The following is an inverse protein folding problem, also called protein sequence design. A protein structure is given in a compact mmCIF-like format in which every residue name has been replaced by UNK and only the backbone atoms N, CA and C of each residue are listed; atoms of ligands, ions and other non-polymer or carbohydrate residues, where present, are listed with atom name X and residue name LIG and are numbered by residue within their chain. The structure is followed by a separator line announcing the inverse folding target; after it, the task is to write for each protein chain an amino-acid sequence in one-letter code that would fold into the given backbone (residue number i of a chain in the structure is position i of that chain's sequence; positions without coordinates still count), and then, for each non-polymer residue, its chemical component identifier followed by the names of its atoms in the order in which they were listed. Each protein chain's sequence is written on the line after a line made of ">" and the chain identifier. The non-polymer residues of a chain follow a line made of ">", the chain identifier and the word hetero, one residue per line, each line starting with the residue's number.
data_IF_299975294381
#
_entry.id   IF_299975294381
#
_cell.length_a   1.000
_cell.length_b   1.000
_cell.length_c   1.000
_cell.angle_alpha   90.00
_cell.angle_beta   90.00
_cell.angle_gamma   90.00
#
_symmetry.space_group_name_H-M   'P 1'
#
loop_
_entity.id
_entity.type
_entity.pdbx_description
1 polymer ?
#
# COMPACT_ATOMS: atom_id res chain seq x y z
N UNK A 1 -47.39 72.89 -7.80
CA UNK A 1 -47.86 72.12 -6.18
C UNK A 1 -48.09 70.69 -6.81
N UNK A 2 -47.25 69.49 -6.05
CA UNK A 2 -47.22 68.73 -5.42
C UNK A 2 -47.99 67.54 -7.02
N UNK A 3 -46.90 66.70 -7.43
CA UNK A 3 -46.46 65.29 -7.18
C UNK A 3 -47.46 63.91 -6.81
N UNK A 4 -46.93 63.33 -7.63
CA UNK A 4 -47.13 61.93 -7.37
C UNK A 4 -46.56 60.77 -7.96
N UNK A 5 -45.42 60.06 -7.77
CA UNK A 5 -45.01 59.10 -8.65
C UNK A 5 -45.26 57.94 -8.74
N UNK A 6 -45.16 57.15 -10.43
CA UNK A 6 -45.44 55.29 -10.41
C UNK A 6 -44.61 55.10 -9.46
N UNK A 7 -44.75 54.09 -8.55
CA UNK A 7 -43.93 53.44 -7.84
C UNK A 7 -44.03 51.90 -8.95
N UNK A 8 -42.85 51.88 -9.62
CA UNK A 8 -42.41 50.46 -10.27
C UNK A 8 -41.67 49.58 -9.02
N UNK A 9 -42.67 48.57 -8.22
CA UNK A 9 -41.96 47.89 -7.92
C UNK A 9 -41.18 46.89 -8.67
N UNK A 10 -39.72 47.04 -8.11
CA UNK A 10 -38.58 46.13 -8.77
C UNK A 10 -38.47 45.20 -7.76
N UNK A 11 -38.83 43.80 -8.37
CA UNK A 11 -38.41 42.67 -8.04
C UNK A 11 -37.18 42.32 -7.78
N UNK A 12 -36.54 42.86 -6.46
CA UNK A 12 -35.45 41.86 -6.38
C UNK A 12 -34.99 40.45 -6.18
N UNK A 13 -34.81 39.85 -7.50
CA UNK A 13 -34.60 38.53 -7.59
C UNK A 13 -33.07 38.40 -6.75
N UNK A 14 -32.75 37.85 -5.54
CA UNK A 14 -31.73 37.86 -4.96
C UNK A 14 -31.07 36.45 -5.28
N UNK A 15 -30.32 36.30 -6.24
CA UNK A 15 -29.61 35.56 -6.78
C UNK A 15 -28.58 35.10 -6.10
N UNK A 16 -29.20 34.37 -4.39
CA UNK A 16 -27.37 33.72 -3.87
C UNK A 16 -26.90 33.17 -5.21
N UNK A 17 -25.70 33.74 -5.54
CA UNK A 17 -24.19 32.90 -6.01
C UNK A 17 -24.17 31.93 -4.73
N UNK A 18 -24.26 31.00 -4.54
CA UNK A 18 -23.79 30.18 -3.73
C UNK A 18 -22.01 29.67 -4.50
N UNK A 19 -21.46 30.81 -4.37
CA UNK A 19 -19.66 30.65 -4.40
C UNK A 19 -19.39 29.85 -3.30
N UNK A 20 -19.63 27.92 -3.79
CA UNK A 20 -19.33 27.11 -2.90
C UNK A 20 -17.24 27.38 -3.26
N UNK A 21 -16.74 27.90 -2.59
CA UNK A 21 -15.21 28.03 -2.33
C UNK A 21 -14.37 26.87 -2.57
N UNK A 22 -14.41 26.51 -3.74
CA UNK A 22 -13.46 25.44 -4.45
C UNK A 22 -12.38 25.21 -3.29
N UNK A 23 -12.03 24.25 -2.94
CA UNK A 23 -10.63 23.99 -2.06
C UNK A 23 -9.34 24.52 -2.63
N UNK A 24 -8.52 24.96 -2.25
CA UNK A 24 -7.41 25.54 -2.56
C UNK A 24 -6.76 24.06 -2.68
N UNK A 25 -6.29 23.60 -3.73
CA UNK A 25 -5.62 22.22 -4.37
C UNK A 25 -3.85 22.78 -4.55
N UNK A 26 -4.16 23.96 -3.95
CA UNK A 26 -2.24 24.50 -4.48
C UNK A 26 -1.13 23.41 -3.63
N UNK A 27 -1.30 22.98 -2.32
CA UNK A 27 -0.87 22.05 -1.45
C UNK A 27 -0.35 21.04 -2.10
N UNK A 28 -1.52 20.47 -2.88
CA UNK A 28 -2.21 19.02 -3.12
C UNK A 28 -1.17 18.56 -4.21
N UNK A 29 -0.47 17.00 -4.60
CA UNK A 29 0.12 16.20 -5.28
C UNK A 29 -0.96 15.81 -6.35
N UNK A 30 -1.45 16.58 -7.93
CA UNK A 30 -2.17 15.96 -8.62
C UNK A 30 -1.39 14.84 -9.46
N UNK A 31 -2.40 13.78 -9.76
CA UNK A 31 -2.12 12.42 -10.34
C UNK A 31 -2.90 12.04 -11.01
N UNK A 32 -2.89 11.47 -12.28
CA UNK A 32 -4.12 10.73 -12.76
C UNK A 32 -4.83 9.36 -11.75
N UNK A 33 -6.23 8.88 -11.76
CA UNK A 33 -7.14 8.64 -10.82
C UNK A 33 -6.53 6.86 -11.72
N UNK A 34 -6.12 5.73 -11.37
CA UNK A 34 -6.24 4.82 -11.69
C UNK A 34 -7.44 4.04 -12.05
N UNK A 35 -7.04 3.17 -12.74
CA UNK A 35 -8.01 2.51 -13.36
C UNK A 35 -8.70 1.52 -12.59
N UNK A 36 -7.66 0.65 -11.77
CA UNK A 36 -7.49 -0.26 -10.59
C UNK A 36 -6.99 -0.44 -9.24
N UNK A 37 -7.53 -0.50 -8.34
CA UNK A 37 -7.42 -0.66 -7.06
C UNK A 37 -5.68 -0.80 -7.00
N UNK A 38 -4.41 -0.37 -6.80
CA UNK A 38 -3.03 -0.51 -6.80
C UNK A 38 -2.63 -1.65 -5.45
N UNK A 39 -3.02 -1.56 -4.72
CA UNK A 39 -3.16 -2.89 -3.90
C UNK A 39 -3.67 -3.73 -3.89
N UNK A 40 -4.79 -3.98 -5.35
CA UNK A 40 -5.18 -5.72 -5.29
C UNK A 40 -4.10 -6.30 -6.22
N UNK A 41 -2.66 -5.69 -6.42
CA UNK A 41 -1.63 -6.31 -7.21
C UNK A 41 -0.91 -7.13 -6.58
N UNK A 42 -0.47 -8.62 -6.71
CA UNK A 42 0.08 -9.73 -6.54
C UNK A 42 1.15 -10.68 -7.38
N UNK A 43 1.20 -11.23 -7.16
CA UNK A 43 2.74 -12.32 -7.44
C UNK A 43 1.62 -13.07 -8.20
N UNK A 44 0.34 -13.57 -7.96
CA UNK A 44 -0.63 -14.60 -9.05
C UNK A 44 -1.94 -14.12 -9.33
N UNK A 45 -2.60 -12.48 -9.05
CA UNK A 45 -3.60 -12.44 -8.70
C UNK A 45 -3.86 -11.66 -10.40
N UNK A 46 -5.26 -11.17 -10.64
CA UNK A 46 -5.47 -11.12 -12.02
C UNK A 46 -4.53 -9.40 -12.47
N UNK A 47 -4.10 -8.32 -11.42
CA UNK A 47 -2.89 -7.59 -11.99
C UNK A 47 -2.08 -7.98 -11.20
N UNK A 48 -1.14 -8.61 -12.01
CA UNK A 48 0.55 -8.80 -11.66
C UNK A 48 1.47 -8.18 -11.63
N UNK A 49 2.19 -8.10 -10.68
CA UNK A 49 3.45 -7.29 -10.18
C UNK A 49 4.31 -7.90 -11.27
N UNK A 50 5.26 -7.18 -11.78
CA UNK A 50 6.44 -7.27 -12.46
C UNK A 50 7.48 -7.71 -12.01
N UNK A 51 7.52 -9.14 -11.34
CA UNK A 51 8.04 -9.63 -9.93
C UNK A 51 9.14 -10.71 -10.98
N UNK A 52 10.74 -11.02 -10.78
CA UNK A 52 11.44 -12.24 -11.02
C UNK A 52 10.70 -13.70 -11.39
N UNK A 53 10.96 -14.47 -12.32
CA UNK A 53 10.05 -15.65 -12.41
C UNK A 53 10.12 -16.12 -11.12
N UNK A 54 9.53 -17.11 -10.26
CA UNK A 54 9.65 -17.95 -9.62
C UNK A 54 10.77 -19.37 -9.72
N UNK A 55 11.22 -19.42 -8.65
CA UNK A 55 12.43 -20.79 -8.85
C UNK A 55 11.77 -21.64 -9.38
N UNK A 56 12.20 -22.87 -9.87
CA UNK A 56 11.34 -23.93 -10.22
C UNK A 56 11.26 -24.94 -9.11
N UNK A 57 10.70 -26.26 -9.55
CA UNK A 57 10.70 -27.43 -8.46
C UNK A 57 11.85 -27.55 -8.03
N UNK A 58 13.06 -28.13 -8.55
CA UNK A 58 13.79 -28.19 -8.70
C UNK A 58 15.28 -27.33 -7.94
N UNK A 59 14.53 -26.20 -7.68
CA UNK A 59 15.67 -25.15 -7.09
C UNK A 59 15.84 -25.66 -5.57
N UNK A 60 16.85 -24.91 -4.87
CA UNK A 60 17.37 -24.80 -3.68
C UNK A 60 15.92 -24.72 -2.70
N UNK A 61 15.33 -24.70 -1.58
CA UNK A 61 14.15 -24.48 -1.14
C UNK A 61 14.95 -23.13 -0.37
N UNK A 62 16.22 -22.54 0.21
CA UNK A 62 16.34 -21.38 0.28
C UNK A 62 16.08 -20.17 -1.00
N UNK A 63 16.29 -21.19 -2.50
CA UNK A 63 16.30 -20.06 -3.56
C UNK A 63 14.55 -19.33 -3.46
N UNK A 64 13.78 -20.64 -3.21
CA UNK A 64 11.84 -20.49 -2.98
C UNK A 64 11.73 -19.41 -1.85
N UNK A 65 12.45 -19.88 -0.80
CA UNK A 65 11.94 -19.03 0.08
C UNK A 65 12.56 -17.52 0.43
N UNK A 66 13.56 -17.38 -0.71
CA UNK A 66 13.73 -15.90 -0.64
C UNK A 66 13.31 -15.24 -2.10
N UNK A 67 12.36 -16.18 -2.77
CA UNK A 67 11.72 -15.45 -4.21
C UNK A 67 10.12 -15.28 -3.76
N UNK A 68 9.67 -16.25 -2.14
CA UNK A 68 8.87 -15.59 -1.55
C UNK A 68 8.80 -14.14 -0.82
N UNK A 69 9.85 -14.22 -0.04
CA UNK A 69 10.22 -12.99 0.71
C UNK A 69 10.15 -11.61 -0.44
N UNK A 70 10.75 -11.47 -1.52
CA UNK A 70 10.72 -10.82 -2.28
C UNK A 70 9.21 -10.45 -2.99
N UNK A 71 8.69 -11.14 -2.93
CA UNK A 71 6.50 -11.41 -3.29
C UNK A 71 6.50 -10.70 -2.43
N UNK A 72 6.22 -11.17 -1.38
CA UNK A 72 5.30 -10.40 0.10
C UNK A 72 5.80 -9.03 0.20
N UNK A 73 7.46 -8.97 -0.19
CA UNK A 73 7.70 -7.55 0.30
C UNK A 73 7.06 -6.32 -1.14
N UNK A 74 7.22 -6.98 -2.16
CA UNK A 74 6.63 -6.13 -3.53
C UNK A 74 4.47 -6.01 -3.26
N UNK A 75 4.40 -7.33 -2.37
CA UNK A 75 2.66 -7.53 -2.55
C UNK A 75 2.45 -6.35 -1.68
N UNK A 76 2.97 -6.29 0.04
CA UNK A 76 3.10 -5.18 0.86
C UNK A 76 2.99 -4.11 0.11
N UNK A 77 4.09 -3.80 -0.26
CA UNK A 77 4.28 -2.11 -1.35
C UNK A 77 3.51 -1.60 -2.29
N UNK A 78 2.55 -3.20 -2.74
CA UNK A 78 1.66 -2.70 -4.01
C UNK A 78 2.17 -2.04 -5.68
N UNK A 79 3.89 -2.67 -5.48
CA UNK A 79 4.37 -2.22 -6.44
C UNK A 79 5.52 -2.95 -6.52
N UNK A 80 6.78 -2.94 -7.51
CA UNK A 80 7.73 -4.05 -7.84
C UNK A 80 9.12 -3.01 -7.88
N UNK A 81 10.06 -3.69 -7.87
CA UNK A 81 11.46 -2.83 -7.80
C UNK A 81 12.39 -3.71 -8.41
N UNK A 82 12.68 -3.22 -9.58
CA UNK A 82 13.67 -3.52 -10.48
C UNK A 82 15.38 -3.91 -9.90
N UNK A 83 15.50 -3.16 -8.91
CA UNK A 83 16.57 -3.12 -8.20
C UNK A 83 16.78 -3.81 -7.10
N UNK A 84 16.00 -4.86 -6.49
CA UNK A 84 15.23 -5.51 -5.23
C UNK A 84 16.23 -6.40 -5.02
N UNK A 85 17.13 -6.76 -4.33
CA UNK A 85 17.88 -7.64 -3.83
C UNK A 85 17.07 -8.54 -2.58
N UNK A 86 17.36 -9.84 -3.13
CA UNK A 86 16.71 -10.70 -1.56
C UNK A 86 17.73 -12.14 -1.37
N UNK A 87 17.93 -12.57 -0.35
CA UNK A 87 18.68 -13.02 0.15
C UNK A 87 18.55 -14.43 1.38
N UNK A 88 18.15 -15.22 1.44
CA UNK A 88 18.45 -16.16 2.27
C UNK A 88 19.35 -17.28 2.75
N UNK A 89 19.45 -17.39 4.08
CA UNK A 89 20.53 -17.94 4.69
C UNK A 89 20.25 -20.08 4.00
N UNK A 90 21.49 -20.79 4.03
CA UNK A 90 21.08 -22.13 3.86
C UNK A 90 20.27 -22.75 5.02
N UNK A 91 19.17 -23.20 4.99
CA UNK A 91 18.26 -23.95 5.32
C UNK A 91 18.35 -25.52 5.47
N UNK A 92 18.82 -25.70 6.33
CA UNK A 92 18.82 -27.47 6.59
C UNK A 92 17.72 -27.74 7.65
N UNK A 93 16.73 -27.42 7.44
CA UNK A 93 15.93 -27.75 8.50
C UNK A 93 16.34 -28.17 9.74
N UNK A 94 17.24 -27.88 10.50
CA UNK A 94 17.81 -28.18 11.60
C UNK A 94 17.61 -27.22 12.69
N UNK A 95 17.45 -25.55 11.81
CA UNK A 95 16.92 -24.20 12.30
C UNK A 95 15.45 -24.19 13.36
N UNK A 96 15.46 -23.86 13.72
CA UNK A 96 13.75 -23.37 14.30
C UNK A 96 13.23 -21.99 13.63
N UNK A 97 13.97 -21.39 13.43
CA UNK A 97 13.80 -19.67 12.81
C UNK A 97 15.05 -19.35 11.96
N UNK A 98 14.39 -18.97 10.57
CA UNK A 98 15.50 -18.29 9.61
C UNK A 98 14.83 -16.53 8.81
N UNK A 99 16.28 -16.08 9.29
CA UNK A 99 15.66 -14.21 8.85
C UNK A 99 16.60 -14.45 7.05
N UNK A 100 15.80 -14.22 6.41
CA UNK A 100 15.63 -13.98 5.11
C UNK A 100 15.52 -12.16 4.73
N UNK A 101 16.42 -11.41 4.36
CA UNK A 101 16.88 -9.90 3.88
C UNK A 101 16.46 -9.78 2.64
N UNK A 102 15.45 -8.48 2.21
CA UNK A 102 15.20 -7.95 1.13
C UNK A 102 15.78 -6.85 1.40
N UNK A 103 16.15 -6.31 0.15
CA UNK A 103 16.54 -5.06 -0.10
C UNK A 103 15.68 -4.53 -1.01
N UNK A 104 14.64 -3.58 -0.98
CA UNK A 104 13.54 -3.15 -1.37
C UNK A 104 13.30 -1.76 -1.31
N UNK A 105 13.55 -0.58 -2.69
CA UNK A 105 14.00 0.77 -2.82
C UNK A 105 14.61 1.24 -1.37
N UNK A 106 15.91 0.71 -1.72
CA UNK A 106 17.04 1.06 -0.91
C UNK A 106 16.99 0.87 0.38
N UNK A 107 15.53 0.36 1.00
CA UNK A 107 15.66 -0.37 2.47
C UNK A 107 16.03 -1.63 2.73
N UNK A 108 15.96 -2.05 3.92
CA UNK A 108 16.09 -3.92 3.96
C UNK A 108 15.01 -4.21 4.90
N UNK A 109 14.53 -5.32 4.48
CA UNK A 109 13.06 -5.80 5.18
C UNK A 109 13.61 -7.32 5.58
N UNK A 110 13.22 -7.35 6.83
CA UNK A 110 13.65 -8.68 7.46
C UNK A 110 12.26 -9.40 7.16
N UNK A 111 12.41 -11.17 6.98
CA UNK A 111 11.43 -11.78 6.80
C UNK A 111 11.54 -12.90 7.78
N UNK A 112 10.74 -13.51 8.35
CA UNK A 112 11.05 -14.17 9.68
C UNK A 112 10.56 -15.26 8.97
N UNK A 113 11.32 -16.59 8.61
CA UNK A 113 10.66 -17.87 8.84
C UNK A 113 11.32 -18.95 10.14
N UNK A 114 9.72 -19.50 10.30
CA UNK A 114 9.77 -19.97 11.63
C UNK A 114 9.51 -21.41 11.21
N UNK A 115 10.34 -22.68 11.42
CA UNK A 115 10.17 -24.05 10.74
C UNK A 115 9.39 -24.84 12.07
N UNK A 116 8.40 -25.63 11.49
CA UNK A 116 7.44 -26.22 12.62
C UNK A 116 8.37 -27.16 12.53
N UNK A 117 7.97 -27.79 13.96
CA UNK A 117 8.44 -29.18 14.56
C UNK A 117 7.52 -30.43 13.70
N UNK A 118 8.28 -30.58 12.73
CA UNK A 118 7.22 -31.77 11.62
C UNK A 118 8.67 -33.12 12.48
N UNK A 119 9.65 -32.77 13.39
CA UNK A 119 10.57 -33.82 13.68
C UNK A 119 10.40 -34.93 14.37
N UNK A 120 9.33 -34.87 15.39
CA UNK A 120 9.33 -35.72 16.51
C UNK A 120 8.46 -37.06 16.03
N UNK A 121 8.23 -37.06 14.40
CA UNK A 121 7.36 -38.25 14.48
C UNK A 121 8.30 -39.34 12.72
N UNK A 122 8.79 -39.01 12.34
CA UNK A 122 9.71 -39.15 11.61
C UNK A 122 11.21 -38.96 10.67
N UNK A 123 12.06 -38.48 11.68
CA UNK A 123 13.62 -37.99 11.48
C UNK A 123 14.66 -38.43 10.24
N UNK A 124 13.79 -39.86 9.35
CA UNK A 124 15.06 -40.80 8.66
C UNK A 124 14.06 -40.08 7.28
N UNK A 125 12.91 -39.69 7.34
CA UNK A 125 11.81 -39.79 5.76
C UNK A 125 11.97 -37.91 5.16
N UNK A 126 12.68 -37.33 6.20
CA UNK A 126 12.57 -35.55 5.92
C UNK A 126 13.60 -35.32 4.58
N UNK A 127 12.76 -35.42 3.42
CA UNK A 127 13.31 -34.80 2.43
C UNK A 127 12.83 -33.09 2.15
N UNK A 128 13.77 -32.44 2.48
CA UNK A 128 13.45 -31.05 2.08
C UNK A 128 12.14 -30.56 1.65
N UNK A 129 11.34 -31.46 1.00
CA UNK A 129 10.09 -31.27 0.34
C UNK A 129 8.56 -30.95 1.41
N UNK A 130 9.12 -31.58 2.68
CA UNK A 130 8.12 -31.41 3.11
C UNK A 130 8.20 -30.80 4.71
N UNK A 131 8.88 -29.96 4.48
CA UNK A 131 9.59 -28.66 5.72
C UNK A 131 7.94 -27.99 5.93
N UNK A 132 6.94 -27.63 7.26
CA UNK A 132 6.15 -27.16 7.45
C UNK A 132 6.90 -25.55 7.91
N UNK A 133 6.26 -24.25 7.60
CA UNK A 133 7.01 -22.89 8.32
C UNK A 133 5.77 -22.06 7.86
N UNK A 134 5.86 -21.09 8.81
CA UNK A 134 4.97 -19.86 9.11
C UNK A 134 6.27 -19.21 8.63
N UNK A 135 5.70 -17.69 7.94
CA UNK A 135 6.39 -17.05 7.37
C UNK A 135 5.94 -15.27 7.64
N UNK A 136 6.91 -14.45 8.65
CA UNK A 136 6.31 -13.03 9.26
C UNK A 136 7.16 -12.36 8.58
N UNK A 137 6.63 -10.54 8.24
CA UNK A 137 7.10 -9.80 7.46
C UNK A 137 6.61 -8.80 8.72
N UNK A 138 7.79 -8.54 9.50
CA UNK A 138 7.52 -7.70 10.85
C UNK A 138 7.49 -5.94 10.82
N UNK A 139 7.89 -5.51 9.34
CA UNK A 139 7.91 -4.39 9.18
C UNK A 139 7.75 -4.72 7.11
N UNK A 140 6.90 -3.74 6.51
CA UNK A 140 7.00 -3.57 5.08
C UNK A 140 7.31 -2.32 4.73
N UNK A 141 6.81 -1.93 3.34
CA UNK A 141 7.57 -0.84 2.82
C UNK A 141 5.98 -0.10 2.56
N UNK A 142 5.84 0.67 3.25
CA UNK A 142 4.82 1.91 2.43
C UNK A 142 5.05 2.69 1.56
N UNK A 143 4.87 2.74 0.62
CA UNK A 143 5.45 3.39 -0.69
C UNK A 143 3.80 5.15 -0.85
N UNK A 144 4.76 5.96 -0.90
CA UNK A 144 3.80 6.86 -0.68
C UNK A 144 2.75 7.05 -1.78
N UNK A 145 3.49 7.16 -3.27
CA UNK A 145 3.18 6.76 -4.45
C UNK A 145 1.96 5.44 -5.15
N UNK A 146 1.98 4.62 -3.87
CA UNK A 146 1.18 3.75 -4.42
C UNK A 146 -0.33 3.91 -3.38
N UNK A 147 0.08 4.61 -1.83
CA UNK A 147 -1.34 5.07 -0.86
C UNK A 147 -1.88 6.43 -1.32
N UNK A 148 -1.45 7.15 -2.26
CA UNK A 148 -2.27 8.52 -2.83
C UNK A 148 -2.71 7.79 -4.27
N UNK A 149 -2.32 6.74 -4.80
CA UNK A 149 -2.90 6.29 -6.01
C UNK A 149 -4.29 5.32 -5.58
N UNK A 150 -3.92 4.57 -4.40
CA UNK A 150 -5.16 3.87 -3.81
C UNK A 150 -6.09 5.17 -3.16
N UNK A 151 -5.87 6.02 -2.88
CA UNK A 151 -6.64 7.05 -2.50
C UNK A 151 -7.55 8.18 -3.58
N UNK A 152 -6.74 8.16 -4.60
CA UNK A 152 -7.25 8.63 -5.81
C UNK A 152 -8.43 7.69 -6.92
N UNK A 153 -7.86 6.20 -6.35
CA UNK A 153 -8.85 5.50 -7.32
C UNK A 153 -10.18 5.04 -6.11
N UNK A 154 -10.13 5.12 -4.74
CA UNK A 154 -10.80 4.77 -4.27
C UNK A 154 -11.97 6.32 -3.77
N UNK A 155 -11.56 7.37 -4.23
CA UNK A 155 -12.07 8.19 -3.38
C UNK A 155 -12.74 9.77 -5.10
N UNK A 156 -12.03 8.47 -6.51
CA UNK A 156 -12.42 9.53 -7.52
C UNK A 156 -11.57 10.54 -7.26
N UNK A 157 -10.83 10.69 -6.92
CA UNK A 157 -10.24 12.37 -6.88
C UNK A 157 -8.88 12.56 -7.73
N UNK A 158 -8.19 13.52 -8.12
CA UNK A 158 -7.07 13.49 -8.89
C UNK A 158 -6.07 14.14 -7.75
N UNK A 159 -6.40 14.13 -6.18
CA UNK A 159 -5.72 15.32 -5.71
C UNK A 159 -5.66 15.03 -3.87
N UNK A 160 -4.21 14.57 -3.87
CA UNK A 160 -4.01 13.96 -2.52
C UNK A 160 -2.94 14.25 -1.93
N UNK A 161 -2.88 14.95 -0.88
CA UNK A 161 -1.82 14.90 0.27
C UNK A 161 -0.78 14.05 1.26
N UNK A 162 0.16 13.32 1.14
CA UNK A 162 -0.13 12.31 2.53
C UNK A 162 1.24 12.79 3.10
N UNK A 163 0.61 13.09 4.90
CA UNK A 163 2.56 13.14 4.99
C UNK A 163 3.11 12.02 5.52
N UNK A 164 3.95 11.64 3.82
CA UNK A 164 4.95 10.64 4.09
C UNK A 164 5.75 10.94 3.21
N UNK A 165 7.37 10.35 3.48
CA UNK A 165 8.16 10.13 3.23
C UNK A 165 8.26 9.24 1.37
N UNK A 166 8.93 9.20 0.89
CA UNK A 166 8.78 8.08 -0.38
C UNK A 166 8.46 6.77 -0.63
N UNK A 167 9.58 6.02 0.40
CA UNK A 167 9.11 5.01 0.88
C UNK A 167 9.39 4.82 2.53
N UNK A 168 8.66 4.79 3.42
CA UNK A 168 8.72 4.38 5.03
C UNK A 168 8.36 2.75 4.93
N UNK A 169 9.26 2.77 5.88
CA UNK A 169 9.56 0.87 6.93
C UNK A 169 8.62 1.37 8.05
N UNK A 170 7.44 0.73 7.64
CA UNK A 170 6.50 0.96 8.86
C UNK A 170 5.88 -0.59 9.44
N UNK A 171 6.14 -0.63 10.54
CA UNK A 171 6.05 -1.94 11.85
C UNK A 171 4.55 -2.09 11.40
N UNK A 172 4.24 -3.61 11.61
CA UNK A 172 3.04 -4.41 11.43
C UNK A 172 2.20 -3.56 12.70
N UNK A 173 1.35 -3.46 12.66
CA UNK A 173 0.34 -2.71 13.54
C UNK A 173 0.59 -0.93 14.05
N UNK A 174 1.06 -0.29 12.83
CA UNK A 174 1.47 1.12 13.06
C UNK A 174 1.01 2.16 12.22
N UNK A 175 0.47 3.30 12.53
CA UNK A 175 0.15 4.22 11.83
C UNK A 175 1.46 5.40 11.22
N UNK A 176 2.10 5.07 10.26
CA UNK A 176 3.26 5.66 9.51
C UNK A 176 3.04 7.24 9.19
N UNK A 177 1.64 7.64 8.95
CA UNK A 177 1.22 8.63 8.54
C UNK A 177 -0.09 9.19 8.27
N UNK A 178 -0.39 10.10 8.29
CA UNK A 178 -1.89 10.92 7.29
C UNK A 178 -2.11 11.14 6.13
N UNK A 179 -3.26 11.07 5.22
CA UNK A 179 -3.58 11.79 3.95
C UNK A 179 -4.56 12.62 4.38
N UNK A 180 -4.33 13.55 3.22
CA UNK A 180 -5.65 14.57 3.14
C UNK A 180 -6.54 14.11 1.70
N UNK A 181 -7.55 14.31 1.27
CA UNK A 181 -7.47 14.41 -0.35
C UNK A 181 -9.11 15.11 -0.46
N UNK A 182 -8.34 15.69 -1.91
CA UNK A 182 -10.21 16.69 -2.21
C UNK A 182 -11.55 15.36 -2.50
N UNK A 183 -12.38 15.99 -1.60
CA UNK A 183 -13.62 14.96 -1.95
C UNK A 183 -14.11 15.09 -3.66
N UNK A 184 -14.88 14.18 -4.01
CA UNK A 184 -15.50 13.98 -4.99
C UNK A 184 -16.20 15.63 -5.89
N UNK A 185 -16.70 16.35 -4.79
CA UNK A 185 -17.88 17.23 -5.15
C UNK A 185 -16.83 18.36 -5.55
N UNK A 186 -15.60 18.66 -4.71
CA UNK A 186 -14.45 19.38 -5.39
C UNK A 186 -14.50 20.57 -3.97
N UNK A 187 -15.46 20.43 -3.07
CA UNK A 187 -16.08 21.60 -2.21
C UNK A 187 -15.38 21.48 -0.56
N UNK A 188 -14.91 20.02 -0.59
CA UNK A 188 -14.27 19.73 0.71
C UNK A 188 -13.16 19.03 0.62
N UNK A 189 -12.23 18.77 1.75
CA UNK A 189 -11.52 17.60 1.74
C UNK A 189 -11.81 16.96 3.33
N UNK A 190 -11.08 15.70 2.71
CA UNK A 190 -10.97 14.89 4.31
C UNK A 190 -9.86 14.22 4.02
N UNK A 191 -9.81 13.82 5.84
CA UNK A 191 -8.23 13.51 5.98
C UNK A 191 -8.76 11.81 6.29
N UNK A 192 -7.58 10.62 6.19
CA UNK A 192 -7.16 9.77 6.14
C UNK A 192 -5.99 9.21 7.17
N UNK A 193 -6.10 8.02 7.47
CA UNK A 193 -5.06 7.64 8.19
C UNK A 193 -4.51 6.67 7.71
N UNK A 194 -2.82 6.24 7.53
CA UNK A 194 -2.57 5.44 6.86
C UNK A 194 -1.97 3.83 7.73
N UNK A 195 -3.26 2.78 8.12
CA UNK A 195 -2.69 1.98 9.04
C UNK A 195 -1.70 0.56 8.51
N UNK A 196 -1.07 -0.09 8.96
CA UNK A 196 -0.10 -0.73 8.73
C UNK A 196 -0.94 -2.69 9.23
N UNK A 197 -0.89 -3.15 8.31
CA UNK A 197 -1.27 -4.84 8.94
C UNK A 197 -0.57 -5.76 8.42
N UNK A 198 -0.33 -7.27 8.36
CA UNK A 198 0.39 -8.42 8.19
C UNK A 198 0.09 -8.33 6.72
N UNK A 199 -0.81 -8.35 6.01
CA UNK A 199 -0.59 -8.07 4.72
C UNK A 199 -0.58 -6.69 3.73
N UNK A 200 -0.25 -5.38 4.34
CA UNK A 200 -0.02 -4.37 3.43
C UNK A 200 -0.33 -3.48 4.32
N UNK A 201 -1.18 -2.18 4.14
CA UNK A 201 -1.38 -1.23 4.44
C UNK A 201 -2.85 -0.96 4.12
N UNK A 202 -3.52 -0.12 5.04
CA UNK A 202 -5.12 0.00 5.02
C UNK A 202 -5.30 1.97 5.09
N UNK A 203 -6.07 2.63 4.31
CA UNK A 203 -6.51 3.33 4.97
C UNK A 203 -7.75 3.80 4.94
N UNK A 204 -7.79 4.50 6.39
CA UNK A 204 -8.87 4.45 7.52
C UNK A 204 -9.56 6.46 7.15
N UNK A 205 -10.42 6.49 6.86
CA UNK A 205 -11.19 7.85 6.64
C UNK A 205 -11.51 8.40 7.90
N UNK A 206 -11.01 9.66 8.01
CA UNK A 206 -11.70 10.04 9.56
C UNK A 206 -12.80 11.29 9.57
#
# INVERSE_FOLDING_TARGET
>A
MTNKRAAAAAVLASAVALAGCAVDTSGFRRGAIPENDPTAYSATGPFQLDLPPEPGSDAPFEESIAWEALAKVSEFAGTTDSDAAYACPAITGQEREVGCTVTFLGEDYDYIVTIEDSWDLMPELIDQTWIEYTAELPAGPVVRDVVEDHLRWSNKTEYVLCDLPEVTRAEVDSEPGTCEFVEEDGYGTQEAKVHVTETGFVVEHL
#
